data_IF_346312080668
#
_entry.id   IF_346312080668
#
_cell.length_a   1.000
_cell.length_b   1.000
_cell.length_c   1.000
_cell.angle_alpha   90.00
_cell.angle_beta   90.00
_cell.angle_gamma   90.00
#
_symmetry.space_group_name_H-M   'P 1'
#
loop_
_entity.id
_entity.type
_entity.pdbx_description
1 polymer ?
#
# COMPACT_ATOMS: atom_id res chain seq x y z
N UNK A 1 -20.06 -2.26 -17.01
CA UNK A 1 -19.93 -2.83 -18.00
C UNK A 1 -19.88 -4.33 -17.12
N UNK A 2 -19.97 -5.37 -18.37
CA UNK A 2 -19.70 -6.99 -18.15
C UNK A 2 -18.29 -7.02 -18.24
N UNK A 3 -16.97 -7.76 -17.37
CA UNK A 3 -16.16 -7.92 -17.61
C UNK A 3 -16.09 -9.23 -18.46
N UNK A 4 -15.48 -9.64 -19.54
CA UNK A 4 -15.55 -10.62 -20.37
C UNK A 4 -14.59 -11.59 -19.81
N UNK A 5 -14.16 -11.45 -18.81
CA UNK A 5 -12.48 -11.80 -18.31
C UNK A 5 -12.99 -11.71 -16.65
N UNK A 6 -13.10 -13.08 -15.72
CA UNK A 6 -12.42 -12.71 -14.23
C UNK A 6 -10.89 -12.42 -14.46
N UNK A 7 -11.01 -11.17 -14.10
CA UNK A 7 -8.99 -11.18 -13.99
C UNK A 7 -9.27 -10.65 -12.28
N UNK A 8 -8.21 -11.56 -11.62
CA UNK A 8 -7.62 -11.93 -10.44
C UNK A 8 -6.89 -10.44 -10.30
N UNK A 9 -6.16 -9.53 -11.24
CA UNK A 9 -5.34 -8.25 -11.29
C UNK A 9 -5.92 -7.10 -11.48
N UNK A 10 -7.26 -7.17 -11.78
CA UNK A 10 -7.97 -5.91 -12.52
C UNK A 10 -9.58 -6.15 -12.57
N UNK A 11 -10.04 -7.01 -11.87
CA UNK A 11 -11.62 -7.47 -11.95
C UNK A 11 -12.49 -6.84 -11.02
N UNK A 12 -11.54 -6.56 -9.71
CA UNK A 12 -12.68 -5.61 -8.58
C UNK A 12 -12.46 -4.31 -9.11
N UNK A 13 -13.20 -3.68 -8.75
CA UNK A 13 -13.78 -2.25 -8.73
C UNK A 13 -14.20 -1.83 -7.49
N UNK A 14 -14.19 -0.90 -6.80
CA UNK A 14 -14.52 -0.25 -5.63
C UNK A 14 -14.50 1.55 -5.56
N UNK A 15 -15.11 2.25 -4.66
CA UNK A 15 -15.05 3.34 -4.52
C UNK A 15 -14.19 3.85 -3.14
N UNK A 16 -13.28 5.30 -3.45
CA UNK A 16 -12.79 5.42 -1.98
C UNK A 16 -13.45 5.13 -1.48
N UNK A 17 -14.71 5.73 -0.88
CA UNK A 17 -15.49 5.46 0.74
C UNK A 17 -15.19 3.60 0.89
N UNK A 18 -15.44 2.82 0.07
CA UNK A 18 -15.53 1.30 0.67
C UNK A 18 -13.87 1.16 1.26
N UNK A 19 -13.01 1.77 -0.37
CA UNK A 19 -11.51 1.37 0.47
C UNK A 19 -11.00 2.27 1.82
N UNK A 20 -11.90 3.32 2.12
CA UNK A 20 -11.79 3.88 3.36
C UNK A 20 -12.19 3.24 4.71
N UNK A 21 -13.07 2.33 4.46
CA UNK A 21 -13.76 1.07 5.63
C UNK A 21 -12.54 -0.13 5.32
N UNK A 22 -11.96 -0.68 4.52
CA UNK A 22 -10.40 -1.27 4.14
C UNK A 22 -9.66 -0.77 4.96
N UNK A 23 -9.08 0.23 4.62
CA UNK A 23 -7.74 0.91 5.08
C UNK A 23 -8.08 0.70 6.87
N UNK A 24 -9.25 1.47 7.14
CA UNK A 24 -9.48 1.61 8.73
C UNK A 24 -9.46 0.39 9.37
N UNK A 25 -9.86 -1.20 8.68
CA UNK A 25 -9.69 -1.93 9.43
C UNK A 25 -8.65 -2.70 9.37
N UNK A 26 -7.73 -2.13 8.64
CA UNK A 26 -6.46 -2.65 8.30
C UNK A 26 -5.79 -2.03 9.64
N UNK A 27 -5.80 -0.81 9.68
CA UNK A 27 -5.30 0.10 10.92
C UNK A 27 -5.85 -0.41 11.84
N UNK A 28 -6.83 -0.42 12.08
CA UNK A 28 -7.57 -1.29 13.42
C UNK A 28 -6.86 -2.32 13.81
N UNK A 29 -6.29 -2.87 13.22
CA UNK A 29 -5.48 -4.51 13.95
C UNK A 29 -6.24 -5.60 13.34
N UNK A 30 -7.24 -5.50 12.11
CA UNK A 30 -8.03 -6.27 11.59
C UNK A 30 -9.27 -6.33 11.79
N UNK A 31 -10.27 -5.47 12.90
CA UNK A 31 -11.69 -4.74 12.99
C UNK A 31 -12.13 -3.25 12.60
N UNK A 32 -13.46 -3.54 12.42
CA UNK A 32 -13.73 -2.52 11.80
C UNK A 32 -15.80 -2.33 12.32
N UNK A 33 -15.79 -1.48 12.71
CA UNK A 33 -17.24 -1.41 13.18
C UNK A 33 -18.05 -2.41 14.44
N UNK A 34 -16.76 -3.01 15.28
CA UNK A 34 -17.10 -3.85 16.26
C UNK A 34 -16.85 -5.57 15.55
N UNK A 35 -17.04 -5.46 14.41
CA UNK A 35 -16.71 -7.03 13.19
C UNK A 35 -15.51 -6.89 13.37
N UNK A 36 -14.76 -8.12 13.49
CA UNK A 36 -13.37 -8.81 13.32
C UNK A 36 -13.15 -9.47 12.04
N UNK A 37 -12.80 -8.67 11.05
CA UNK A 37 -12.39 -9.26 9.64
C UNK A 37 -11.47 -10.41 9.57
N UNK A 38 -9.85 -9.99 10.09
CA UNK A 38 -8.77 -10.97 10.23
C UNK A 38 -8.31 -10.84 11.85
N UNK A 39 -7.51 -11.95 12.26
CA UNK A 39 -6.81 -11.33 13.13
C UNK A 39 -5.82 -10.44 13.37
N UNK A 40 -5.45 -9.82 14.37
CA UNK A 40 -4.24 -8.82 14.52
C UNK A 40 -3.08 -10.12 14.19
N UNK A 41 -3.27 -10.93 14.71
CA UNK A 41 -1.93 -11.53 14.48
C UNK A 41 -1.63 -12.55 12.86
N UNK A 42 -2.86 -12.53 12.39
CA UNK A 42 -2.59 -12.72 10.74
C UNK A 42 -2.13 -11.51 10.06
N UNK A 43 -2.51 -10.05 10.58
CA UNK A 43 -2.12 -9.08 9.98
C UNK A 43 -0.46 -8.93 10.02
N UNK A 44 -0.39 -9.24 11.10
CA UNK A 44 1.04 -8.71 11.90
C UNK A 44 2.38 -10.09 10.35
N UNK A 45 1.46 -11.31 10.99
CA UNK A 45 2.53 -12.03 9.73
C UNK A 45 1.73 -10.98 8.09
N UNK A 46 0.72 -10.92 7.83
CA UNK A 46 1.33 -9.98 6.43
C UNK A 46 2.13 -9.20 6.46
N UNK A 47 2.36 -7.94 7.45
CA UNK A 47 3.22 -7.32 6.95
C UNK A 47 4.95 -7.79 7.68
N UNK A 48 5.04 -9.08 7.61
CA UNK A 48 6.46 -9.20 7.46
C UNK A 48 7.29 -9.12 6.62
N UNK A 49 8.53 -8.91 6.09
CA UNK A 49 9.34 -9.23 5.15
C UNK A 49 9.32 -10.88 4.44
N UNK A 50 8.51 -11.14 3.65
CA UNK A 50 9.02 -12.42 2.79
C UNK A 50 9.84 -12.26 1.58
N UNK A 51 10.95 -11.29 1.53
CA UNK A 51 11.42 -11.38 0.38
C UNK A 51 12.62 -11.30 1.06
N UNK A 52 13.71 -12.73 0.40
CA UNK A 52 14.90 -12.87 1.09
C UNK A 52 15.88 -11.80 0.94
N UNK A 53 17.27 -12.09 1.35
CA UNK A 53 18.14 -11.14 1.46
C UNK A 53 18.91 -11.40 0.04
N UNK A 54 18.75 -12.86 -0.48
CA UNK A 54 19.49 -12.80 -1.80
C UNK A 54 18.94 -12.67 -2.98
N UNK A 55 17.76 -11.94 -3.07
CA UNK A 55 17.40 -11.67 -4.22
C UNK A 55 17.76 -10.31 -4.21
N UNK A 56 17.89 -10.01 -5.84
CA UNK A 56 18.32 -8.59 -6.31
C UNK A 56 17.41 -8.16 -6.21
N UNK A 57 17.17 -6.79 -5.72
CA UNK A 57 16.40 -5.43 -5.25
C UNK A 57 16.59 -4.05 -6.60
N UNK A 58 17.62 -3.98 -7.15
CA UNK A 58 17.92 -3.08 -7.69
C UNK A 58 17.31 -2.60 -8.84
N UNK A 59 16.42 -4.17 -9.52
CA UNK A 59 15.29 -3.92 -10.14
C UNK A 59 13.65 -3.77 -9.89
N UNK A 60 13.83 -3.74 -8.07
CA UNK A 60 12.71 -4.13 -7.82
C UNK A 60 11.79 -2.69 -8.21
N UNK A 61 10.49 -3.13 -8.54
CA UNK A 61 9.32 -1.60 -8.78
C UNK A 61 8.95 -0.99 -7.91
N UNK A 62 9.33 -1.10 -6.62
CA UNK A 62 9.29 0.47 -5.77
C UNK A 62 11.00 0.56 -5.07
N UNK A 63 11.86 0.23 -6.11
CA UNK A 63 13.19 0.23 -5.30
C UNK A 63 13.41 -0.40 -4.41
N UNK A 64 14.78 -0.40 -4.03
CA UNK A 64 15.80 -1.32 -3.58
C UNK A 64 15.54 -1.59 -1.69
N UNK A 65 14.93 -0.30 -1.47
CA UNK A 65 13.77 -0.28 -0.29
C UNK A 65 12.36 -1.15 0.12
N UNK A 66 12.37 -1.40 -0.53
CA UNK A 66 10.92 -2.05 -0.57
C UNK A 66 11.07 -4.02 -0.17
N UNK A 67 9.89 -3.89 0.54
CA UNK A 67 9.88 -6.05 0.73
C UNK A 67 8.21 -6.13 0.36
N UNK A 68 7.86 -7.20 0.88
CA UNK A 68 6.60 -8.05 0.05
C UNK A 68 6.38 -8.56 1.20
N UNK A 69 5.16 -8.38 2.07
CA UNK A 69 4.70 -9.08 2.95
C UNK A 69 3.50 -10.55 2.07
N UNK A 70 2.42 -10.75 2.72
CA UNK A 70 1.24 -11.31 2.06
C UNK A 70 0.50 -10.78 1.78
N UNK A 71 0.63 -9.87 0.46
CA UNK A 71 -0.31 -9.49 -0.15
C UNK A 71 -0.47 -7.98 -0.40
N UNK A 72 0.80 -7.39 0.56
CA UNK A 72 1.23 -5.82 0.64
C UNK A 72 2.95 -5.96 0.14
N UNK A 73 2.71 -4.48 -0.24
CA UNK A 73 4.20 -4.10 -0.47
C UNK A 73 4.67 -3.17 0.86
N UNK A 74 5.63 -3.03 1.44
CA UNK A 74 6.06 -3.01 2.53
C UNK A 74 7.09 -1.57 2.07
N UNK A 75 7.41 -0.95 3.27
CA UNK A 75 7.95 0.07 2.51
C UNK A 75 8.68 0.82 3.84
N UNK A 76 9.22 0.74 4.35
CA UNK A 76 9.74 1.69 5.73
C UNK A 76 9.53 2.89 6.21
N UNK A 77 8.98 3.05 7.02
CA UNK A 77 8.59 4.20 7.27
C UNK A 77 9.71 5.75 7.21
N UNK A 78 9.32 6.59 7.13
CA UNK A 78 10.54 7.79 6.71
C UNK A 78 10.99 7.97 8.07
N UNK A 79 12.67 7.98 8.31
CA UNK A 79 13.75 7.54 9.13
C UNK A 79 13.85 6.37 9.64
N UNK A 80 13.34 5.51 9.48
CA UNK A 80 13.65 4.09 9.54
C UNK A 80 14.79 3.37 8.85
N UNK A 81 14.94 2.39 8.83
CA UNK A 81 16.19 1.77 8.06
C UNK A 81 15.12 0.30 7.58
N UNK A 82 16.01 -0.33 6.98
CA UNK A 82 15.63 -1.30 6.06
C UNK A 82 14.41 -2.33 6.32
N UNK A 83 14.84 -2.63 8.02
CA UNK A 83 14.08 -3.64 8.76
C UNK A 83 13.01 -3.37 9.25
N UNK A 84 12.57 -2.01 8.99
CA UNK A 84 11.37 -1.49 9.34
C UNK A 84 11.56 -0.88 10.94
N UNK A 85 10.26 0.08 11.46
CA UNK A 85 9.07 -0.30 11.00
C UNK A 85 8.32 0.14 9.68
N UNK A 86 7.45 -0.40 9.17
CA UNK A 86 6.90 -0.81 8.31
C UNK A 86 5.21 0.03 7.55
N UNK A 87 5.26 0.75 6.95
CA UNK A 87 4.04 1.35 6.34
C UNK A 87 3.64 -0.16 5.05
N UNK A 88 2.47 -0.25 4.82
CA UNK A 88 1.99 -1.19 3.54
C UNK A 88 0.92 -0.92 3.25
N UNK A 89 0.70 -0.63 1.82
CA UNK A 89 -0.06 -0.65 1.06
C UNK A 89 0.23 -1.65 -0.76
N UNK A 90 -0.27 -0.82 -1.56
CA UNK A 90 -0.35 -1.17 -2.61
C UNK A 90 -0.51 0.22 -3.97
N UNK A 91 -0.34 -0.13 -4.96
CA UNK A 91 -1.08 0.78 -6.14
C UNK A 91 -1.09 0.44 -7.38
N UNK A 92 -2.05 1.07 -8.08
CA UNK A 92 -2.25 0.69 -9.18
C UNK A 92 -1.31 1.08 -10.76
N UNK A 93 -2.03 0.36 -11.45
CA UNK A 93 -1.78 1.02 -12.97
C UNK A 93 -2.12 1.96 -13.13
N UNK A 94 -3.44 2.40 -12.57
CA UNK A 94 -4.64 3.64 -12.74
C UNK A 94 -3.80 4.89 -12.01
N UNK A 95 -2.54 4.79 -11.48
CA UNK A 95 -2.73 6.08 -10.92
C UNK A 95 -3.03 6.33 -9.11
N UNK A 96 -3.51 4.58 -8.74
CA UNK A 96 -4.49 4.49 -7.82
C UNK A 96 -3.02 4.24 -6.76
N UNK A 97 -3.39 4.97 -5.29
CA UNK A 97 -2.54 4.27 -4.42
C UNK A 97 -3.00 4.17 -2.77
N UNK A 98 -3.04 3.44 -2.32
CA UNK A 98 -3.30 3.18 -0.95
C UNK A 98 -2.23 2.82 0.10
N UNK A 99 -1.99 3.32 1.02
CA UNK A 99 -1.03 3.11 2.22
C UNK A 99 -1.48 3.02 3.34
N UNK A 100 -1.04 1.90 4.51
CA UNK A 100 -1.64 2.29 5.75
C UNK A 100 -0.39 2.34 6.68
N UNK A 101 -0.07 3.22 7.66
CA UNK A 101 0.90 4.03 8.51
C UNK A 101 0.45 3.25 9.85
N UNK A 102 0.39 1.89 10.48
CA UNK A 102 0.12 1.65 11.87
C UNK A 102 1.04 1.73 12.97
N UNK A 103 2.56 2.85 12.23
CA UNK A 103 3.45 3.52 13.56
C UNK A 103 2.82 5.32 13.73
N UNK A 104 2.37 5.35 12.51
CA UNK A 104 1.71 7.45 12.76
C UNK A 104 0.59 7.18 12.75
N UNK A 105 -0.12 6.43 12.91
CA UNK A 105 -1.69 6.06 13.16
C UNK A 105 -2.53 6.54 12.02
N UNK A 106 -2.37 6.27 10.66
CA UNK A 106 -3.19 6.70 9.53
C UNK A 106 -3.03 6.02 8.22
N UNK A 107 -3.80 6.82 7.41
CA UNK A 107 -3.94 5.55 6.45
C UNK A 107 -3.83 6.93 5.18
N UNK A 108 -3.72 6.39 3.80
CA UNK A 108 -3.78 7.52 2.77
C UNK A 108 -3.94 7.13 1.57
N UNK A 109 -5.29 7.21 1.14
CA UNK A 109 -6.12 6.97 -0.18
C UNK A 109 -5.75 8.06 -1.28
N UNK A 110 -5.41 7.57 -2.30
CA UNK A 110 -5.03 8.46 -3.94
C UNK A 110 -5.87 7.87 -5.11
N UNK A 111 -6.60 8.63 -5.64
CA UNK A 111 -7.80 8.12 -6.60
C UNK A 111 -7.28 8.99 -7.72
N UNK A 112 -6.77 8.46 -8.68
CA UNK A 112 -6.71 8.91 -9.59
C UNK A 112 -7.35 8.08 -11.00
N UNK A 113 -7.03 8.71 -12.39
CA UNK A 113 -7.67 7.78 -13.22
C UNK A 113 -6.26 8.64 -14.66
N UNK A 114 -5.01 8.16 -14.38
CA UNK A 114 -4.00 8.69 -15.06
C UNK A 114 -2.95 7.37 -15.61
N UNK A 115 -2.94 6.83 -16.80
CA UNK A 115 -2.26 6.00 -17.26
C UNK A 115 -0.64 6.22 -17.80
N UNK A 116 0.34 6.04 -16.94
CA UNK A 116 1.68 6.93 -17.43
C UNK A 116 1.61 8.13 -16.62
N UNK A 117 2.34 8.86 -16.68
CA UNK A 117 2.72 10.02 -16.17
C UNK A 117 3.06 11.15 -17.64
N UNK A 118 3.19 12.45 -17.52
CA UNK A 118 3.16 13.29 -18.90
C UNK A 118 4.70 12.32 -19.52
N UNK A 119 4.08 12.53 -21.07
CA UNK A 119 5.29 11.64 -22.53
C UNK A 119 5.09 10.65 -21.99
N UNK A 120 3.96 9.45 -21.07
CA UNK A 120 4.27 7.94 -20.94
C UNK A 120 5.59 7.93 -19.96
N UNK A 121 5.92 8.83 -19.42
CA UNK A 121 6.98 8.03 -17.75
C UNK A 121 5.76 7.89 -16.44
N UNK A 122 6.86 6.89 -16.04
CA UNK A 122 5.59 6.59 -15.01
C UNK A 122 5.68 7.43 -14.23
N UNK A 123 4.61 7.45 -13.21
CA UNK A 123 4.41 8.53 -12.74
C UNK A 123 5.00 7.79 -10.91
N UNK A 124 5.46 9.16 -10.67
CA UNK A 124 5.96 9.11 -9.51
C UNK A 124 4.85 8.91 -8.16
N UNK A 125 4.22 7.94 -7.75
CA UNK A 125 3.06 7.74 -7.06
C UNK A 125 3.58 8.03 -5.37
N UNK A 126 4.86 8.03 -5.50
CA UNK A 126 5.96 8.41 -3.77
C UNK A 126 6.03 9.82 -3.67
N UNK A 127 5.31 10.57 -4.55
CA UNK A 127 5.51 11.92 -4.24
C UNK A 127 4.26 12.56 -3.70
N UNK A 128 3.31 11.96 -3.25
CA UNK A 128 2.21 11.89 -2.62
C UNK A 128 1.99 11.49 -1.01
N UNK A 129 2.32 10.22 -1.39
CA UNK A 129 2.88 9.84 -0.03
C UNK A 129 3.96 10.74 0.76
N UNK A 130 4.84 11.30 0.07
CA UNK A 130 6.04 11.85 0.60
C UNK A 130 5.45 14.00 0.98
N UNK A 131 4.48 14.18 0.28
CA UNK A 131 3.91 15.34 0.72
C UNK A 131 3.50 15.02 2.06
N UNK A 132 2.21 14.15 2.43
CA UNK A 132 1.72 13.90 3.10
C UNK A 132 2.53 13.88 5.03
N UNK A 133 3.59 12.85 4.42
CA UNK A 133 4.71 12.64 5.17
C UNK A 133 4.92 14.13 5.75
N UNK A 134 5.31 14.61 5.35
CA UNK A 134 6.00 16.62 5.16
C UNK A 134 5.21 17.01 5.75
N UNK A 135 3.58 17.39 6.04
CA UNK A 135 3.31 18.10 6.21
C UNK A 135 2.13 17.16 7.78
N UNK A 136 2.80 16.00 8.45
CA UNK A 136 2.99 15.32 9.15
C UNK A 136 3.65 15.95 10.56
N UNK A 137 5.22 16.10 9.77
CA UNK A 137 6.09 17.05 10.37
C UNK A 137 6.44 18.31 11.07
N UNK A 138 5.80 19.17 10.07
CA UNK A 138 5.44 20.70 10.63
C UNK A 138 4.21 20.67 11.82
#
# INVERSE_FOLDING_TARGET
VVQPMLSGGGGLHSTTEDYVRFANMLLNGGEYNGARIISQATLDRMNQKFIGDDVNRDAFFFGPRGDWGLGFHLQPVPGADNDGPFNFGWQGVGGTVFIVDPVNDFFMIYMAQVRGGPRGAPMDLTLSQRAVYEAMLD
#
